data_IF_494357918243
#
_entry.id   IF_494357918243
#
_cell.length_a   1.000
_cell.length_b   1.000
_cell.length_c   1.000
_cell.angle_alpha   90.00
_cell.angle_beta   90.00
_cell.angle_gamma   90.00
#
_symmetry.space_group_name_H-M   'P 1'
#
loop_
_entity.id
_entity.type
_entity.pdbx_description
1 polymer ?
#
# COMPACT_ATOMS: atom_id res chain seq x y z
N UNK A 1 -24.96 -22.71 24.91
CA UNK A 1 -23.58 -22.18 23.64
C UNK A 1 -24.73 -20.95 23.29
N UNK A 2 -23.94 -19.80 23.56
CA UNK A 2 -24.72 -18.60 23.05
C UNK A 2 -24.00 -18.08 21.47
N UNK A 3 -25.58 -18.49 20.88
CA UNK A 3 -25.29 -18.06 19.53
C UNK A 3 -24.96 -16.20 19.25
N UNK A 4 -23.67 -16.34 19.38
CA UNK A 4 -22.85 -14.72 18.98
C UNK A 4 -23.37 -14.09 17.39
N UNK A 5 -23.70 -12.96 17.65
CA UNK A 5 -24.24 -12.96 16.25
C UNK A 5 -23.09 -12.03 15.91
N UNK A 6 -23.07 -11.87 14.99
CA UNK A 6 -22.04 -11.57 13.39
C UNK A 6 -21.32 -9.87 14.10
N UNK A 7 -22.26 -9.37 14.49
CA UNK A 7 -22.24 -7.68 14.23
C UNK A 7 -21.21 -8.06 16.28
N UNK A 8 -21.83 -8.72 16.73
CA UNK A 8 -21.02 -9.00 18.41
C UNK A 8 -20.05 -9.27 18.58
N UNK A 9 -19.10 -10.27 17.24
CA UNK A 9 -18.22 -11.23 17.30
C UNK A 9 -17.11 -9.74 16.65
N UNK A 10 -17.64 -9.37 15.58
CA UNK A 10 -17.11 -8.38 15.18
C UNK A 10 -16.80 -6.85 16.02
N UNK A 11 -17.33 -6.59 16.72
CA UNK A 11 -16.75 -5.68 17.47
C UNK A 11 -16.30 -6.17 18.81
N UNK A 12 -16.20 -7.97 19.33
CA UNK A 12 -15.03 -8.30 19.99
C UNK A 12 -14.07 -8.32 19.46
N UNK A 13 -13.79 -8.44 17.83
CA UNK A 13 -12.84 -8.66 17.40
C UNK A 13 -12.08 -7.01 16.95
N UNK A 14 -13.07 -6.24 16.82
CA UNK A 14 -12.53 -4.36 16.76
C UNK A 14 -11.33 -4.22 18.38
N UNK A 15 -12.29 -4.26 19.52
CA UNK A 15 -11.93 -4.38 21.22
C UNK A 15 -10.34 -5.18 21.02
N UNK A 16 -10.38 -6.33 20.69
CA UNK A 16 -9.11 -6.83 20.84
C UNK A 16 -7.89 -6.36 19.69
N UNK A 17 -7.85 -6.16 18.67
CA UNK A 17 -7.10 -5.21 17.93
C UNK A 17 -7.06 -4.12 18.36
N UNK A 18 -7.78 -3.35 19.18
CA UNK A 18 -7.84 -2.22 19.41
C UNK A 18 -6.38 -2.22 20.94
N UNK A 19 -6.81 -3.01 21.53
CA UNK A 19 -5.85 -3.59 22.98
C UNK A 19 -4.61 -4.11 22.45
N UNK A 20 -4.37 -4.85 21.18
CA UNK A 20 -3.19 -5.04 20.48
C UNK A 20 -1.86 -3.93 19.92
N UNK A 21 -3.51 -3.05 19.39
CA UNK A 21 -2.26 -1.80 18.98
C UNK A 21 -1.81 -0.75 20.47
N UNK A 22 -2.47 -0.85 21.11
CA UNK A 22 -2.14 -0.16 22.84
C UNK A 22 -0.64 -1.18 22.92
N UNK A 23 -0.75 -2.38 23.40
CA UNK A 23 0.15 -3.05 23.81
C UNK A 23 0.44 -4.83 23.43
N UNK A 24 1.12 -4.78 22.34
CA UNK A 24 1.68 -6.15 21.93
C UNK A 24 2.04 -6.78 22.74
N UNK A 25 1.12 -7.93 23.49
CA UNK A 25 1.76 -8.79 24.26
C UNK A 25 1.28 -10.02 23.65
N UNK A 26 1.69 -11.69 24.28
CA UNK A 26 1.65 -13.18 24.05
C UNK A 26 -0.19 -13.17 24.22
N UNK A 27 -0.50 -12.79 25.65
CA UNK A 27 -1.87 -12.46 25.49
C UNK A 27 -3.41 -11.78 24.55
N UNK A 28 -2.72 -10.46 24.23
CA UNK A 28 -3.58 -9.39 23.25
C UNK A 28 -3.10 -10.33 21.57
N UNK A 29 -2.25 -10.96 21.56
CA UNK A 29 -2.27 -11.63 20.15
C UNK A 29 -3.53 -12.48 19.91
N UNK A 30 -3.11 -13.64 21.56
CA UNK A 30 -3.97 -14.87 21.34
C UNK A 30 -5.51 -14.56 21.25
N UNK A 31 -5.96 -13.05 21.97
CA UNK A 31 -7.02 -12.77 22.06
C UNK A 31 -7.39 -12.11 20.29
N UNK A 32 -6.95 -11.48 19.75
CA UNK A 32 -7.37 -11.64 18.30
C UNK A 32 -7.54 -12.43 17.54
N UNK A 33 -6.42 -13.43 17.55
CA UNK A 33 -6.50 -14.97 16.84
C UNK A 33 -7.89 -15.45 17.52
N UNK A 34 -8.21 -15.86 18.21
CA UNK A 34 -9.28 -15.98 19.06
C UNK A 34 -10.57 -15.36 18.60
N UNK A 35 -10.25 -14.05 18.68
CA UNK A 35 -11.97 -13.57 18.31
C UNK A 35 -11.75 -13.65 16.36
N UNK A 36 -11.04 -14.12 15.47
CA UNK A 36 -10.85 -13.58 14.83
C UNK A 36 -11.50 -15.39 14.01
N UNK A 37 -11.04 -16.12 14.48
CA UNK A 37 -11.92 -17.67 14.85
C UNK A 37 -13.24 -17.93 15.02
N UNK A 38 -13.99 -16.65 15.81
CA UNK A 38 -15.04 -16.93 16.10
C UNK A 38 -15.64 -15.89 15.08
N UNK A 39 -15.65 -14.75 14.46
CA UNK A 39 -15.64 -14.31 13.63
C UNK A 39 -15.82 -15.22 11.98
N UNK A 40 -15.05 -16.06 11.85
CA UNK A 40 -15.36 -17.39 10.55
C UNK A 40 -15.77 -18.56 11.03
N UNK A 41 -16.29 -18.77 12.38
CA UNK A 41 -17.15 -19.46 12.88
C UNK A 41 -18.62 -18.75 12.54
N UNK A 42 -18.88 -17.81 12.95
CA UNK A 42 -20.18 -17.30 12.74
C UNK A 42 -20.58 -16.33 11.38
N UNK A 43 -19.55 -16.54 10.02
CA UNK A 43 -19.55 -16.05 8.64
C UNK A 43 -20.26 -17.14 8.26
N UNK A 44 -21.36 -16.17 7.71
CA UNK A 44 -22.66 -16.71 6.88
C UNK A 44 -22.62 -16.04 5.62
N UNK A 45 -22.95 -16.83 4.55
CA UNK A 45 -22.70 -15.80 3.51
C UNK A 45 -24.52 -15.02 3.32
N UNK A 46 -23.43 -13.09 3.18
CA UNK A 46 -23.56 -12.19 2.99
C UNK A 46 -25.53 -12.20 2.16
N UNK A 47 -26.32 -12.43 2.88
CA UNK A 47 -27.71 -12.01 2.06
C UNK A 47 -28.43 -10.76 2.31
N UNK A 48 -27.89 -9.66 2.84
CA UNK A 48 -28.34 -8.64 2.82
C UNK A 48 -27.46 -7.14 3.06
N UNK A 49 -27.66 -6.07 2.26
CA UNK A 49 -27.03 -4.93 2.26
C UNK A 49 -26.51 -4.47 3.50
N UNK A 50 -27.17 -4.54 4.33
CA UNK A 50 -26.21 -4.48 6.06
C UNK A 50 -25.06 -5.73 6.51
N UNK A 51 -25.27 -6.62 5.51
CA UNK A 51 -23.90 -7.47 5.76
C UNK A 51 -23.21 -7.16 4.80
N UNK A 52 -22.57 -6.49 3.65
CA UNK A 52 -22.11 -5.97 3.21
C UNK A 52 -20.95 -5.34 3.60
N UNK A 53 -21.69 -3.89 4.57
CA UNK A 53 -21.13 -3.09 5.25
C UNK A 53 -20.51 -3.72 6.72
N UNK A 54 -21.02 -4.51 6.85
CA UNK A 54 -20.00 -5.35 8.36
C UNK A 54 -18.78 -6.38 7.58
N UNK A 55 -19.00 -6.66 6.19
CA UNK A 55 -18.07 -7.37 5.69
C UNK A 55 -16.89 -6.36 5.61
N UNK A 56 -17.25 -5.03 4.56
CA UNK A 56 -16.31 -3.97 4.72
C UNK A 56 -15.24 -3.55 5.62
N UNK A 57 -16.08 -3.55 6.72
CA UNK A 57 -15.24 -3.30 8.05
C UNK A 57 -14.78 -4.52 8.74
N UNK A 58 -14.77 -5.87 8.55
CA UNK A 58 -14.19 -7.17 8.75
C UNK A 58 -12.91 -6.63 7.94
N UNK A 59 -12.68 -6.23 6.42
CA UNK A 59 -11.85 -6.16 5.68
C UNK A 59 -10.78 -4.88 6.48
N UNK A 60 -11.30 -4.14 7.29
CA UNK A 60 -10.39 -3.23 7.57
C UNK A 60 -9.74 -3.43 8.76
N UNK A 61 -10.64 -4.51 9.88
CA UNK A 61 -10.19 -5.08 11.23
C UNK A 61 -8.47 -5.66 10.69
N UNK A 62 -9.15 -6.61 9.60
CA UNK A 62 -7.79 -7.60 8.94
C UNK A 62 -6.84 -7.07 8.56
N UNK A 63 -6.79 -6.08 8.02
CA UNK A 63 -6.15 -4.56 7.18
C UNK A 63 -5.38 -3.85 8.67
N UNK A 64 -6.14 -3.84 9.75
CA UNK A 64 -5.56 -3.48 10.81
C UNK A 64 -4.29 -4.57 11.82
N UNK A 65 -4.75 -5.77 11.91
CA UNK A 65 -3.99 -6.81 11.91
C UNK A 65 -2.97 -7.14 11.21
N UNK A 66 -3.24 -7.00 10.21
CA UNK A 66 -1.82 -7.16 8.84
C UNK A 66 -0.89 -6.19 9.62
N UNK A 67 -1.33 -4.43 9.35
CA UNK A 67 -0.06 -3.69 9.87
C UNK A 67 0.57 -3.97 11.26
N UNK A 68 -0.27 -4.90 12.34
CA UNK A 68 0.54 -5.33 13.54
C UNK A 68 1.60 -6.78 13.31
N UNK A 69 1.42 -6.70 12.41
CA UNK A 69 2.59 -8.34 12.37
C UNK A 69 3.66 -8.39 12.68
N UNK A 70 4.22 -7.41 12.18
CA UNK A 70 5.49 -6.75 12.62
C UNK A 70 5.93 -7.08 13.68
N UNK A 71 5.10 -5.83 14.53
CA UNK A 71 5.10 -6.17 16.36
C UNK A 71 4.88 -7.13 16.55
N UNK A 72 4.39 -8.47 16.15
CA UNK A 72 3.28 -9.67 16.43
C UNK A 72 4.32 -10.23 16.41
N UNK A 73 4.83 -10.28 15.40
CA UNK A 73 6.72 -11.48 15.26
C UNK A 73 7.72 -10.82 16.18
N UNK A 74 7.84 -9.98 16.47
CA UNK A 74 8.60 -9.59 17.29
C UNK A 74 8.72 -9.88 18.85
N UNK A 75 7.61 -10.07 19.16
CA UNK A 75 7.14 -10.00 20.62
C UNK A 75 6.61 -11.88 20.97
N UNK A 76 6.31 -12.33 19.93
CA UNK A 76 5.62 -13.95 20.16
C UNK A 76 6.72 -14.55 19.08
N UNK A 77 6.59 -15.99 18.90
CA UNK A 77 7.14 -16.83 17.90
C UNK A 77 5.85 -17.45 17.14
N UNK A 78 5.25 -17.06 16.39
CA UNK A 78 4.15 -17.82 16.07
C UNK A 78 4.13 -19.40 15.46
N UNK A 79 5.41 -19.44 14.99
CA UNK A 79 5.79 -21.04 14.26
C UNK A 79 5.69 -22.09 15.47
N UNK A 80 5.94 -21.88 16.67
CA UNK A 80 5.81 -22.05 17.50
C UNK A 80 4.09 -22.66 18.19
N UNK A 81 3.15 -21.33 18.08
CA UNK A 81 1.72 -21.88 18.72
C UNK A 81 1.25 -22.19 17.10
N UNK A 82 1.55 -22.00 15.75
CA UNK A 82 1.05 -23.29 15.25
C UNK A 82 1.58 -24.33 15.07
N UNK A 83 2.63 -24.77 15.36
CA UNK A 83 2.73 -26.39 15.67
C UNK A 83 2.25 -26.96 16.88
N UNK A 84 1.78 -25.83 17.80
CA UNK A 84 1.60 -26.17 19.34
C UNK A 84 -0.64 -26.69 18.97
N UNK A 85 -1.24 -25.77 18.60
CA UNK A 85 -2.39 -25.19 18.23
C UNK A 85 -2.83 -26.41 16.82
N UNK A 86 -2.12 -26.50 16.17
CA UNK A 86 -2.38 -26.96 14.29
C UNK A 86 -3.66 -26.33 14.01
N UNK A 87 -3.40 -25.21 13.53
CA UNK A 87 -4.87 -24.51 13.20
C UNK A 87 -4.98 -24.49 11.45
N UNK A 88 -6.16 -24.78 10.83
CA UNK A 88 -6.97 -25.21 9.49
C UNK A 88 -6.12 -24.53 8.81
N UNK A 89 -5.21 -24.99 7.65
CA UNK A 89 -5.29 -23.72 6.64
C UNK A 89 -5.63 -22.92 5.89
N UNK A 90 -7.20 -23.28 6.32
CA UNK A 90 -7.87 -22.05 5.48
C UNK A 90 -8.13 -20.56 6.54
N UNK A 91 -7.43 -21.01 7.88
CA UNK A 91 -6.86 -19.42 8.80
C UNK A 91 -5.45 -18.57 8.48
N UNK A 92 -6.06 -17.73 6.64
CA UNK A 92 -4.96 -17.01 6.84
C UNK A 92 -4.55 -16.43 8.08
N UNK A 93 -5.39 -15.99 9.02
CA UNK A 93 -4.60 -15.00 10.44
C UNK A 93 -3.38 -15.85 11.53
N UNK A 94 -3.44 -17.16 11.35
CA UNK A 94 -2.53 -18.05 11.94
C UNK A 94 -0.98 -17.76 11.24
N UNK A 95 -1.51 -18.07 10.03
CA UNK A 95 -0.08 -17.91 9.03
C UNK A 95 0.25 -16.22 8.72
N UNK A 96 0.39 -15.37 9.08
CA UNK A 96 0.86 -13.78 9.08
C UNK A 96 2.17 -14.31 8.70
N UNK A 97 2.43 -14.48 6.78
CA UNK A 97 3.95 -14.07 6.91
C UNK A 97 4.88 -12.99 7.26
N UNK A 98 6.08 -13.16 7.09
CA UNK A 98 6.55 -11.92 7.79
C UNK A 98 7.21 -10.94 6.48
N UNK A 99 6.76 -9.50 6.68
CA UNK A 99 5.81 -8.95 5.31
C UNK A 99 7.08 -8.96 4.29
N UNK A 100 7.10 -9.25 3.19
CA UNK A 100 7.89 -8.63 1.63
C UNK A 100 7.26 -7.04 2.32
N UNK A 101 8.05 -6.05 1.99
CA UNK A 101 8.29 -4.66 2.46
C UNK A 101 6.63 -4.00 2.16
N UNK A 102 5.80 -3.51 3.46
CA UNK A 102 4.28 -2.59 3.30
C UNK A 102 4.63 -1.46 2.50
N UNK A 103 5.42 -1.17 1.41
CA UNK A 103 5.64 -0.72 0.22
C UNK A 103 4.83 -1.04 -0.64
N UNK A 104 4.56 -2.60 -0.62
CA UNK A 104 4.17 -3.23 -2.33
C UNK A 104 2.47 -3.34 -1.88
N UNK A 105 1.87 -3.02 -0.86
CA UNK A 105 0.41 -2.96 -0.71
C UNK A 105 0.21 -1.46 -1.29
N UNK A 106 1.01 -0.54 -1.35
CA UNK A 106 0.24 0.81 -2.41
C UNK A 106 0.84 0.87 -2.82
N UNK A 107 2.50 -0.11 -3.50
CA UNK A 107 2.74 0.19 -5.29
C UNK A 107 1.91 0.04 -6.20
N UNK A 108 0.50 -0.92 -6.47
CA UNK A 108 0.04 -1.15 -7.30
C UNK A 108 -0.90 0.12 -7.38
N UNK A 109 -1.68 0.80 -6.08
CA UNK A 109 -2.60 2.48 -6.55
C UNK A 109 -1.23 3.24 -7.08
N UNK A 110 -0.04 3.59 -6.73
CA UNK A 110 1.12 4.73 -7.21
C UNK A 110 1.54 4.17 -8.54
N UNK A 111 1.39 2.84 -8.93
CA UNK A 111 1.64 2.58 -10.46
C UNK A 111 0.26 2.59 -11.37
N UNK A 112 -0.68 2.35 -11.17
CA UNK A 112 -1.77 2.72 -11.62
C UNK A 112 -2.05 4.45 -12.04
N UNK A 113 -1.47 4.76 -10.97
CA UNK A 113 -1.71 6.13 -11.08
C UNK A 113 -0.71 6.85 -12.06
N UNK A 114 0.61 6.57 -11.92
CA UNK A 114 1.83 6.95 -12.68
C UNK A 114 2.01 6.37 -14.08
N UNK A 115 0.86 4.70 -14.36
CA UNK A 115 0.56 5.14 -15.99
C UNK A 115 -0.20 5.60 -16.62
N UNK A 116 -1.45 5.67 -15.92
CA UNK A 116 -2.50 7.14 -16.18
C UNK A 116 -1.89 7.90 -16.22
N UNK A 117 -1.03 9.10 -15.78
CA UNK A 117 -0.32 10.28 -15.62
C UNK A 117 0.40 9.83 -16.80
N UNK A 118 1.40 8.73 -17.08
CA UNK A 118 2.04 8.83 -18.38
C UNK A 118 1.32 8.85 -19.82
N UNK A 119 0.94 8.21 -19.69
CA UNK A 119 -0.73 7.67 -21.09
C UNK A 119 -0.79 9.45 -21.17
N UNK A 120 -1.88 9.99 -20.31
CA UNK A 120 -2.07 11.43 -20.19
C UNK A 120 -1.24 12.46 -20.88
N UNK A 121 0.06 12.24 -20.52
CA UNK A 121 1.69 13.41 -20.73
C UNK A 121 1.87 12.41 -22.29
N UNK A 122 1.42 11.18 -22.80
CA UNK A 122 2.05 11.39 -24.29
C UNK A 122 1.06 11.74 -24.79
N UNK A 123 -0.34 11.64 -24.97
CA UNK A 123 -1.43 12.07 -25.04
C UNK A 123 -1.18 13.38 -25.97
N UNK A 124 -0.29 14.04 -24.68
CA UNK A 124 -0.42 15.95 -24.69
C UNK A 124 0.26 16.23 -25.37
N UNK A 125 1.73 15.40 -25.36
CA UNK A 125 3.05 15.09 -26.24
C UNK A 125 2.70 15.16 -28.24
N UNK A 126 1.80 14.18 -28.23
CA UNK A 126 1.76 13.44 -29.19
C UNK A 126 0.67 14.63 -30.37
N UNK A 127 -0.18 15.40 -28.90
CA UNK A 127 -1.37 16.40 -29.45
C UNK A 127 -0.34 17.46 -29.74
N UNK A 128 0.18 17.73 -29.06
CA UNK A 128 1.33 19.46 -29.21
C UNK A 128 1.95 19.26 -30.13
N UNK A 129 2.87 17.73 -30.42
CA UNK A 129 4.00 17.50 -31.30
C UNK A 129 3.11 17.30 -32.73
N UNK A 130 2.05 16.54 -32.82
CA UNK A 130 1.19 16.94 -33.87
C UNK A 130 0.47 18.21 -34.51
N UNK A 131 0.42 19.45 -33.55
CA UNK A 131 -0.08 20.77 -33.91
C UNK A 131 0.76 21.68 -34.41
N UNK A 132 2.50 21.57 -33.99
CA UNK A 132 3.49 21.80 -34.49
C UNK A 132 3.73 21.34 -35.94
N UNK A 133 3.94 20.35 -35.86
CA UNK A 133 4.30 19.24 -37.25
C UNK A 133 2.80 19.63 -38.45
N UNK A 134 1.59 19.79 -38.77
CA UNK A 134 0.60 20.16 -38.71
C UNK A 134 -0.05 22.05 -39.16
N UNK A 135 0.43 22.36 -38.36
CA UNK A 135 0.10 23.62 -38.22
C UNK A 135 1.15 24.91 -39.29
N UNK A 136 2.52 23.99 -39.79
CA UNK A 136 3.40 24.84 -40.65
C UNK A 136 4.29 25.82 -39.77
N UNK A 137 4.49 25.80 -38.96
CA UNK A 137 5.16 27.13 -38.10
C UNK A 137 6.75 27.29 -38.53
N UNK A 138 7.30 28.56 -39.18
CA UNK A 138 8.64 28.97 -39.12
C UNK A 138 9.63 29.34 -38.19
N UNK A 139 9.17 28.70 -36.97
CA UNK A 139 9.47 29.29 -35.44
C UNK A 139 10.86 28.34 -34.98
N UNK A 140 11.17 27.27 -35.22
CA UNK A 140 12.12 26.78 -34.97
C UNK A 140 13.78 27.10 -34.84
N UNK A 141 13.68 27.84 -35.75
CA UNK A 141 15.22 28.46 -36.35
C UNK A 141 15.32 29.44 -35.12
N UNK A 142 14.43 30.35 -34.56
CA UNK A 142 14.74 31.53 -33.45
C UNK A 142 15.14 31.11 -32.04
N UNK A 143 14.38 29.87 -31.79
CA UNK A 143 14.71 29.41 -30.07
C UNK A 143 15.91 28.68 -29.73
N UNK A 144 16.50 28.32 -30.74
CA UNK A 144 18.25 27.27 -30.72
C UNK A 144 19.15 28.62 -30.42
N UNK A 145 18.55 29.64 -31.22
CA UNK A 145 20.19 30.69 -31.00
C UNK A 145 20.15 31.29 -29.62
N UNK A 146 18.87 31.62 -28.77
CA UNK A 146 18.91 32.18 -27.84
C UNK A 146 19.88 31.28 -26.46
N UNK A 147 19.57 29.64 -26.88
CA UNK A 147 20.16 28.77 -25.67
C UNK A 147 21.57 28.36 -26.24
N UNK A 148 22.10 28.79 -27.34
CA UNK A 148 23.22 28.50 -27.78
C UNK A 148 24.15 29.66 -27.53
N UNK A 149 23.97 31.00 -27.23
CA UNK A 149 24.31 31.98 -26.21
C UNK A 149 24.91 31.85 -25.20
N UNK A 150 24.02 31.59 -24.10
CA UNK A 150 23.82 31.02 -22.58
C UNK A 150 24.86 30.34 -22.54
N UNK A 151 24.76 29.22 -23.11
CA UNK A 151 25.82 27.90 -22.80
C UNK A 151 27.45 28.62 -23.59
N UNK A 152 27.51 29.22 -24.41
CA UNK A 152 28.91 29.72 -24.69
C UNK A 152 29.49 30.87 -24.01
N UNK A 153 28.58 31.89 -23.10
CA UNK A 153 28.73 32.73 -22.20
C UNK A 153 29.15 32.00 -21.22
N UNK A 154 28.88 31.18 -20.27
CA UNK A 154 29.32 29.95 -19.34
C UNK A 154 30.57 29.78 -19.77
N UNK A 155 30.55 28.88 -21.20
CA UNK A 155 32.01 28.50 -21.11
C UNK A 155 33.36 29.19 -21.26
N UNK A 156 32.91 30.32 -21.96
CA UNK A 156 33.82 31.15 -21.85
C UNK A 156 34.67 31.79 -20.12
N UNK A 157 33.72 32.14 -19.87
CA UNK A 157 33.65 32.66 -18.33
C UNK A 157 34.38 31.74 -17.44
N UNK A 158 34.26 30.35 -17.12
CA UNK A 158 34.44 29.14 -16.62
C UNK A 158 35.71 28.67 -17.14
N UNK A 159 36.88 28.96 -18.57
CA UNK A 159 37.87 28.73 -19.10
C UNK A 159 39.23 28.96 -18.49
N UNK A 160 39.05 30.07 -17.59
CA UNK A 160 40.13 31.01 -17.14
C UNK A 160 40.70 30.58 -15.78
N UNK A 161 41.36 29.46 -15.56
CA UNK A 161 42.51 29.35 -14.59
C UNK A 161 42.34 28.35 -13.51
N UNK A 162 43.28 27.18 -13.97
CA UNK A 162 44.10 26.49 -12.74
C UNK A 162 44.95 26.00 -13.56
N UNK A 163 46.66 26.35 -13.81
CA UNK A 163 47.53 25.43 -13.45
C UNK A 163 48.54 26.24 -13.36
N UNK A 164 49.29 26.52 -11.91
CA UNK A 164 50.81 26.16 -11.72
C UNK A 164 51.16 25.76 -10.32
N UNK A 165 52.43 25.54 -11.05
CA UNK A 165 53.43 24.53 -10.42
C UNK A 165 54.45 24.11 -11.15
#
# INVERSE_FOLDING_TARGET
MTTMNLLDVIQHYEDAIAHLEKRVTAETVLAVLQARDLVEAARQSPTSDSETKLFLHLITLDTRLLEQTQNIHKTVDLETWQKSLHPPESAWWWFLEKPIHVRDRYDWLWSALTVTSLTASASLVVDIGGRFLTAGAPGLWGSFALIGQSVLTLATAGGVRTSFH
#
